data_IF_470594067468
#
_entry.id   IF_470594067468
#
_cell.length_a   1.000
_cell.length_b   1.000
_cell.length_c   1.000
_cell.angle_alpha   90.00
_cell.angle_beta   90.00
_cell.angle_gamma   90.00
#
_symmetry.space_group_name_H-M   'P 1'
#
loop_
_entity.id
_entity.type
_entity.pdbx_description
1 polymer ?
#
# COMPACT_ATOMS: atom_id res chain seq x y z
N UNK A 1 -2.18 31.72 28.43
CA UNK A 1 -2.23 30.94 27.07
C UNK A 1 -2.69 29.85 26.67
N UNK A 2 -4.28 29.59 26.69
CA UNK A 2 -4.63 27.92 26.36
C UNK A 2 -4.53 27.92 25.12
N UNK A 3 -3.77 26.95 24.51
CA UNK A 3 -4.34 26.27 23.00
C UNK A 3 -5.51 25.60 23.45
N UNK A 4 -6.60 25.61 22.79
CA UNK A 4 -7.70 24.90 22.44
C UNK A 4 -7.70 23.32 21.54
N UNK A 5 -7.90 22.41 22.41
CA UNK A 5 -7.70 20.89 22.15
C UNK A 5 -8.51 20.86 20.49
N UNK A 6 -9.58 21.50 20.68
CA UNK A 6 -10.42 21.33 19.27
C UNK A 6 -9.50 22.09 18.01
N UNK A 7 -8.49 22.57 17.96
CA UNK A 7 -7.73 23.15 16.99
C UNK A 7 -6.26 22.42 16.87
N UNK A 8 -6.28 21.33 17.95
CA UNK A 8 -5.16 20.53 17.58
C UNK A 8 -5.40 19.23 16.32
N UNK A 9 -4.03 19.07 15.52
CA UNK A 9 -4.45 18.12 14.73
C UNK A 9 -3.25 16.88 15.11
N UNK A 10 -3.33 15.99 15.42
CA UNK A 10 -2.20 14.97 15.50
C UNK A 10 -2.03 14.21 14.64
N UNK A 11 -0.99 13.48 14.26
CA UNK A 11 -0.45 12.72 12.56
C UNK A 11 -0.26 11.99 13.66
N UNK A 12 -0.09 10.49 13.81
CA UNK A 12 0.59 9.58 14.53
C UNK A 12 0.65 8.26 13.26
N UNK A 13 2.40 8.07 13.21
CA UNK A 13 2.51 7.04 12.50
C UNK A 13 2.82 5.59 13.48
N UNK A 14 2.78 4.65 12.84
CA UNK A 14 2.95 2.95 14.11
C UNK A 14 2.24 3.05 15.45
N UNK A 15 3.57 2.99 16.03
CA UNK A 15 3.10 3.57 17.69
C UNK A 15 2.60 4.72 18.05
N UNK A 16 2.95 5.52 17.23
CA UNK A 16 2.60 7.04 17.03
C UNK A 16 1.17 7.08 16.88
N UNK A 17 0.55 6.29 16.22
CA UNK A 17 -0.66 6.55 16.20
C UNK A 17 -1.52 6.03 16.92
N UNK A 18 -1.20 4.74 17.30
CA UNK A 18 -1.68 4.39 18.98
C UNK A 18 -1.76 5.17 19.83
N UNK A 19 -0.69 6.01 20.36
CA UNK A 19 -0.71 6.67 20.87
C UNK A 19 -1.76 8.02 20.96
N UNK A 20 -1.55 8.39 19.87
CA UNK A 20 -2.69 9.42 19.27
C UNK A 20 -3.75 9.25 19.64
N UNK A 21 -4.23 7.93 19.33
CA UNK A 21 -5.57 7.42 19.42
C UNK A 21 -5.96 7.01 20.46
N UNK A 22 -4.75 6.74 21.85
CA UNK A 22 -5.32 6.48 23.00
C UNK A 22 -5.01 7.97 24.32
N UNK A 23 -4.53 9.03 23.40
CA UNK A 23 -4.55 10.02 24.11
C UNK A 23 -5.89 10.71 23.45
N UNK A 24 -6.44 10.78 21.81
CA UNK A 24 -7.47 10.93 21.85
C UNK A 24 -8.65 9.90 22.42
N UNK A 25 -9.06 8.83 22.93
CA UNK A 25 -9.64 8.74 24.28
C UNK A 25 -9.56 9.05 25.29
N UNK A 26 -8.43 9.14 26.07
CA UNK A 26 -8.34 9.98 27.21
C UNK A 26 -8.59 11.10 27.03
N UNK A 27 -8.44 12.00 26.28
CA UNK A 27 -9.06 13.22 26.64
C UNK A 27 -10.56 13.18 26.23
N UNK A 28 -11.19 12.54 25.80
CA UNK A 28 -12.78 12.70 25.60
C UNK A 28 -12.96 12.75 24.66
N UNK A 29 -12.17 12.76 23.53
CA UNK A 29 -12.27 13.11 21.45
C UNK A 29 -12.17 14.75 21.64
N UNK A 30 -11.77 15.20 22.82
CA UNK A 30 -11.58 16.85 22.50
C UNK A 30 -10.50 17.09 21.36
N UNK A 31 -9.52 16.17 21.06
CA UNK A 31 -8.29 16.48 19.97
C UNK A 31 -9.14 16.69 18.57
N UNK A 32 -9.20 17.77 18.12
CA UNK A 32 -10.05 17.91 16.76
C UNK A 32 -9.36 17.11 15.79
N UNK A 33 -8.51 16.46 15.95
CA UNK A 33 -8.07 15.15 14.47
C UNK A 33 -7.35 14.49 14.89
N UNK A 34 -6.89 13.43 14.43
CA UNK A 34 -6.08 11.88 14.39
C UNK A 34 -6.19 11.78 13.07
N UNK A 35 -4.98 11.68 12.36
CA UNK A 35 -5.21 11.09 11.04
C UNK A 35 -3.93 9.77 10.93
N UNK A 36 -4.50 9.18 10.39
CA UNK A 36 -3.08 7.76 9.90
C UNK A 36 -3.56 7.44 8.32
N UNK A 37 -2.72 6.97 8.15
CA UNK A 37 -2.33 7.13 6.37
C UNK A 37 -2.71 5.75 6.24
N UNK A 38 -4.42 4.98 5.90
CA UNK A 38 -4.50 4.03 5.46
C UNK A 38 -5.15 3.95 3.98
N UNK A 39 -4.53 2.82 3.28
CA UNK A 39 -4.96 2.71 1.96
C UNK A 39 -5.49 1.42 1.64
N UNK A 40 -6.54 1.11 0.74
CA UNK A 40 -6.94 -0.06 0.19
C UNK A 40 -6.55 -0.27 -1.17
N UNK A 41 -5.38 -1.34 -1.25
CA UNK A 41 -4.57 -1.53 -2.23
C UNK A 41 -5.26 -2.98 -3.09
N UNK A 42 -5.80 -2.94 -4.51
CA UNK A 42 -6.38 -3.83 -5.07
C UNK A 42 -5.14 -4.44 -6.00
N UNK A 43 -4.81 -5.69 -6.28
CA UNK A 43 -3.85 -6.21 -7.31
C UNK A 43 -4.14 -6.97 -8.04
N UNK A 44 -4.17 -6.72 -9.38
CA UNK A 44 -4.63 -7.75 -10.47
C UNK A 44 -3.57 -8.22 -11.10
N UNK A 45 -3.07 -9.43 -11.08
CA UNK A 45 -1.85 -10.15 -11.17
C UNK A 45 -1.92 -10.60 -12.79
N UNK A 46 -0.73 -10.47 -13.55
CA UNK A 46 -0.33 -10.57 -15.27
C UNK A 46 1.05 -11.59 -15.06
N UNK A 47 0.63 -12.51 -16.08
CA UNK A 47 1.25 -14.21 -16.21
C UNK A 47 0.58 -14.84 -17.09
N UNK A 48 1.50 -16.34 -17.10
CA UNK A 48 1.02 -16.79 -18.27
C UNK A 48 1.14 -18.18 -17.17
N UNK A 49 1.42 -18.52 -16.27
CA UNK A 49 0.96 -19.40 -15.02
C UNK A 49 0.88 -19.51 -13.55
N UNK A 50 0.04 -20.05 -12.95
CA UNK A 50 -0.13 -20.48 -11.61
C UNK A 50 1.51 -20.58 -11.11
N UNK A 51 1.65 -19.32 -10.13
CA UNK A 51 2.76 -19.51 -8.92
C UNK A 51 2.60 -19.59 -7.44
N UNK A 52 3.38 -19.95 -6.88
CA UNK A 52 3.18 -19.96 -5.48
C UNK A 52 4.79 -18.73 -5.04
N UNK A 53 4.60 -17.79 -4.61
CA UNK A 53 4.90 -16.70 -3.38
C UNK A 53 3.95 -15.20 -3.20
N UNK A 54 4.94 -14.82 -2.82
CA UNK A 54 4.37 -13.51 -2.04
C UNK A 54 4.27 -12.26 -2.76
N UNK A 55 3.82 -11.11 -2.80
CA UNK A 55 3.53 -9.88 -3.43
C UNK A 55 3.49 -9.07 -2.87
N UNK A 56 4.22 -8.07 -3.03
CA UNK A 56 4.52 -6.77 -1.94
C UNK A 56 4.38 -5.38 -3.13
N UNK A 57 3.85 -4.68 -2.55
CA UNK A 57 3.43 -3.59 -2.88
C UNK A 57 4.13 -1.96 -2.42
N UNK A 58 4.76 -1.04 -2.84
CA UNK A 58 5.27 0.25 -2.48
C UNK A 58 4.60 0.82 -3.04
N UNK A 59 4.08 2.04 -2.70
CA UNK A 59 3.53 3.51 -3.19
C UNK A 59 4.47 4.60 -3.40
N UNK A 60 4.65 4.96 -4.18
CA UNK A 60 5.32 6.15 -4.58
C UNK A 60 4.76 7.63 -5.29
N UNK A 61 5.11 8.66 -3.86
CA UNK A 61 4.05 9.98 -4.11
C UNK A 61 4.74 10.99 -4.40
N UNK A 62 4.72 12.53 -4.03
CA UNK A 62 4.70 13.70 -3.85
C UNK A 62 5.70 13.77 -2.88
N UNK A 63 5.35 13.29 -1.56
CA UNK A 63 5.86 13.63 -0.14
C UNK A 63 6.73 12.39 0.35
N UNK A 64 7.13 11.61 -0.65
CA UNK A 64 7.95 10.41 -0.18
C UNK A 64 7.68 8.95 -1.40
N UNK A 65 7.87 7.89 -0.61
CA UNK A 65 7.71 6.33 -0.74
C UNK A 65 7.18 5.77 0.36
N UNK A 66 6.52 5.11 0.26
CA UNK A 66 6.64 3.85 1.45
C UNK A 66 7.12 2.66 1.74
N UNK A 67 7.27 2.66 2.57
CA UNK A 67 8.00 0.49 2.93
C UNK A 67 7.39 -0.07 1.71
N UNK A 68 7.76 -1.16 1.41
CA UNK A 68 7.05 -2.51 0.64
C UNK A 68 6.21 -3.04 1.89
N UNK A 69 4.84 -3.59 1.56
CA UNK A 69 4.00 -4.23 2.05
C UNK A 69 3.73 -5.13 1.17
N UNK A 70 3.68 -6.33 2.13
CA UNK A 70 2.66 -7.74 1.54
C UNK A 70 1.86 -7.37 1.49
N UNK A 71 1.12 -7.84 0.38
CA UNK A 71 -0.29 -8.09 -0.27
C UNK A 71 -1.04 -9.37 -0.24
N UNK A 72 -0.74 -9.97 -0.29
CA UNK A 72 -1.00 -11.91 -0.70
C UNK A 72 0.10 -12.76 -0.47
N UNK A 73 -0.21 -13.93 0.09
CA UNK A 73 0.92 -14.64 0.26
C UNK A 73 0.29 -15.82 -0.25
N UNK A 74 0.51 -16.70 -1.31
CA UNK A 74 0.02 -18.36 -1.44
C UNK A 74 0.41 -18.43 -3.24
N UNK A 75 -0.98 -19.14 -3.61
CA UNK A 75 -1.28 -19.39 -4.89
C UNK A 75 -1.43 -18.13 -5.63
N UNK A 76 -1.13 -17.60 -6.87
CA UNK A 76 -0.58 -16.00 -7.39
C UNK A 76 -1.12 -16.73 -8.97
N UNK A 77 -2.37 -16.81 -9.25
CA UNK A 77 -2.91 -16.74 -10.41
C UNK A 77 -3.22 -15.92 -11.56
N UNK A 78 -2.72 -16.02 -12.94
CA UNK A 78 -2.95 -15.08 -13.46
C UNK A 78 -4.28 -14.52 -13.77
N UNK A 79 -4.52 -13.05 -13.79
CA UNK A 79 -5.37 -12.02 -13.93
C UNK A 79 -6.36 -12.43 -12.07
N UNK A 80 -5.75 -12.99 -11.62
CA UNK A 80 -6.76 -12.94 -10.19
C UNK A 80 -6.30 -11.93 -9.55
N UNK A 81 -7.59 -11.25 -8.84
CA UNK A 81 -7.02 -9.85 -8.12
C UNK A 81 -7.13 -10.05 -6.42
N UNK A 82 -6.01 -9.40 -5.77
CA UNK A 82 -5.97 -10.15 -4.38
C UNK A 82 -6.10 -8.40 -4.18
N UNK A 83 -6.49 -8.35 -2.89
CA UNK A 83 -7.00 -7.09 -2.33
C UNK A 83 -6.51 -6.53 -0.62
N UNK A 84 -5.47 -6.21 0.00
CA UNK A 84 -5.44 -5.45 0.99
C UNK A 84 -5.40 -3.99 1.93
N UNK A 85 -5.63 -4.17 2.78
CA UNK A 85 -5.79 -2.53 3.75
C UNK A 85 -4.28 -2.77 4.31
N UNK A 86 -3.25 -1.27 3.88
CA UNK A 86 -2.50 -1.39 4.59
C UNK A 86 -2.38 0.13 5.30
N UNK A 87 -1.49 0.20 6.50
CA UNK A 87 -1.01 1.35 6.95
C UNK A 87 0.38 1.79 6.83
N UNK A 88 0.29 2.88 5.86
CA UNK A 88 1.29 3.40 6.23
C UNK A 88 2.01 4.63 6.71
N UNK A 89 3.33 4.41 7.44
CA UNK A 89 4.04 5.12 8.24
C UNK A 89 4.30 6.83 8.04
N UNK A 90 3.95 7.18 6.67
CA UNK A 90 4.52 8.38 6.16
C UNK A 90 3.06 9.09 5.05
N UNK A 91 2.64 10.13 5.44
CA UNK A 91 2.15 10.62 4.00
C UNK A 91 2.75 10.92 2.52
N UNK A 92 2.17 9.78 1.82
CA UNK A 92 2.70 10.02 0.78
C UNK A 92 2.33 10.79 -0.38
N UNK A 93 1.57 11.76 -0.06
CA UNK A 93 1.07 12.56 -1.03
C UNK A 93 0.58 12.13 -2.42
N UNK A 94 0.11 12.61 -3.44
CA UNK A 94 -0.20 12.49 -4.42
C UNK A 94 0.51 11.03 -4.93
N UNK A 95 -0.09 9.99 -5.00
CA UNK A 95 0.67 9.05 -5.40
C UNK A 95 0.58 9.21 -7.10
N UNK A 96 1.91 8.85 -7.32
CA UNK A 96 2.53 9.08 -9.21
C UNK A 96 2.70 7.96 -9.04
N UNK A 97 3.44 6.79 -8.33
CA UNK A 97 3.49 5.64 -9.25
C UNK A 97 3.17 4.22 -8.05
N UNK A 98 3.11 3.12 -8.50
CA UNK A 98 3.33 2.25 -7.53
C UNK A 98 4.50 1.25 -8.43
N UNK A 99 5.09 0.43 -7.14
CA UNK A 99 5.97 -0.63 -7.15
C UNK A 99 5.95 -1.65 -6.96
N UNK A 100 5.70 -3.00 -8.05
CA UNK A 100 5.29 -4.14 -7.49
C UNK A 100 6.56 -4.88 -7.52
N UNK A 101 6.40 -5.97 -6.81
CA UNK A 101 7.55 -6.70 -6.13
C UNK A 101 6.60 -8.52 -6.21
N UNK A 102 7.46 -9.40 -6.37
CA UNK A 102 7.10 -10.77 -5.82
C UNK A 102 8.53 -11.53 -5.82
N UNK A 103 8.07 -12.54 -4.48
CA UNK A 103 9.11 -13.31 -4.60
C UNK A 103 8.85 -14.78 -3.94
N UNK A 104 9.30 -15.47 -4.41
CA UNK A 104 9.36 -17.21 -5.03
C UNK A 104 9.25 -18.24 -3.38
N UNK A 105 8.47 -18.92 -3.33
CA UNK A 105 8.92 -20.29 -2.28
C UNK A 105 9.55 -20.78 -2.66
N UNK A 106 10.00 -21.35 -3.86
CA UNK A 106 10.67 -22.76 -4.56
C UNK A 106 11.39 -22.42 -5.60
N UNK A 107 12.72 -23.09 -5.32
CA UNK A 107 13.73 -22.88 -6.05
C UNK A 107 14.19 -23.09 -7.52
N UNK A 108 13.08 -23.92 -8.33
CA UNK A 108 13.24 -24.66 -9.86
C UNK A 108 12.61 -23.27 -11.27
N UNK A 109 12.13 -22.28 -10.41
CA UNK A 109 11.59 -21.40 -11.30
C UNK A 109 12.31 -20.14 -12.09
N UNK A 110 13.70 -20.43 -12.37
CA UNK A 110 13.87 -19.09 -12.44
C UNK A 110 13.93 -18.87 -14.70
N UNK A 111 12.57 -19.50 -15.10
CA UNK A 111 11.95 -18.80 -15.93
C UNK A 111 10.80 -18.16 -16.57
N UNK A 112 10.22 -18.23 -14.42
CA UNK A 112 8.71 -17.65 -15.25
C UNK A 112 8.88 -16.29 -14.64
N UNK A 113 7.28 -15.37 -15.35
CA UNK A 113 7.92 -13.44 -15.19
C UNK A 113 6.26 -13.73 -14.34
N UNK A 114 6.26 -12.80 -13.49
CA UNK A 114 4.87 -12.15 -12.80
C UNK A 114 5.11 -11.27 -13.10
N UNK A 115 3.91 -10.44 -13.47
CA UNK A 115 3.87 -8.92 -12.79
C UNK A 115 1.80 -8.64 -12.65
N UNK A 116 2.30 -7.02 -12.49
CA UNK A 116 0.78 -6.36 -12.20
C UNK A 116 0.10 -6.00 -13.58
N UNK A 117 -1.07 -6.23 -14.10
CA UNK A 117 -1.96 -5.35 -15.40
C UNK A 117 -2.21 -4.33 -14.65
N UNK A 118 -2.87 -4.41 -13.44
CA UNK A 118 -3.47 -3.38 -12.97
C UNK A 118 -3.46 -3.08 -11.23
N UNK A 119 -3.16 -1.78 -10.55
CA UNK A 119 -3.01 -1.56 -9.29
C UNK A 119 -4.16 -0.36 -8.86
N UNK A 120 -4.82 -1.00 -8.29
CA UNK A 120 -5.51 0.21 -7.80
C UNK A 120 -5.45 0.51 -6.18
N UNK A 121 -5.61 2.06 -5.99
CA UNK A 121 -4.86 2.21 -4.98
C UNK A 121 -6.12 3.03 -4.12
N UNK A 122 -7.08 3.01 -2.96
CA UNK A 122 -8.05 3.85 -2.62
C UNK A 122 -7.37 4.44 -1.20
N UNK A 123 -6.98 5.91 -0.85
CA UNK A 123 -7.01 6.53 0.23
C UNK A 123 -8.12 6.60 1.40
N UNK A 124 -7.69 5.97 2.41
CA UNK A 124 -8.91 5.83 3.63
C UNK A 124 -9.47 6.90 4.03
N UNK A 125 -8.59 7.92 4.13
CA UNK A 125 -9.34 9.48 4.51
C UNK A 125 -10.82 10.06 3.78
N UNK A 126 -10.49 9.98 2.41
CA UNK A 126 -11.59 10.63 1.47
C UNK A 126 -12.01 9.80 0.30
N UNK A 127 -11.25 8.63 0.71
CA UNK A 127 -12.03 7.89 -0.68
C UNK A 127 -11.13 7.57 -2.27
N UNK A 128 -10.34 8.40 -2.20
CA UNK A 128 -10.19 9.00 -3.43
C UNK A 128 -9.25 7.29 -4.28
N UNK A 129 -9.55 7.57 -5.23
CA UNK A 129 -8.98 5.78 -6.43
C UNK A 129 -8.11 6.41 -7.04
N UNK A 130 -6.90 5.84 -7.04
CA UNK A 130 -5.76 5.98 -8.12
C UNK A 130 -5.84 4.37 -9.16
N UNK A 131 -5.58 4.64 -9.75
CA UNK A 131 -5.40 3.24 -11.42
C UNK A 131 -3.86 3.70 -11.63
N UNK A 132 -3.18 2.16 -11.58
CA UNK A 132 -2.31 2.48 -12.03
C UNK A 132 -1.72 1.00 -13.34
N UNK A 133 -1.28 1.16 -14.91
CA UNK A 133 -1.36 -0.05 -15.20
C UNK A 133 -0.07 -0.22 -15.71
N UNK A 134 0.76 -1.61 -16.02
CA UNK A 134 1.75 -1.66 -16.65
C UNK A 134 1.16 -2.78 -17.89
N UNK A 135 1.82 -3.53 -19.01
CA UNK A 135 1.99 -4.83 -19.48
C UNK A 135 2.81 -5.25 -19.74
N UNK A 136 4.26 -5.41 -18.22
CA UNK A 136 5.32 -5.47 -18.29
C UNK A 136 5.03 -6.74 -17.28
N UNK A 137 5.87 -7.79 -17.67
CA UNK A 137 6.48 -9.03 -16.11
C UNK A 137 7.43 -9.03 -16.16
N UNK A 138 7.66 -9.07 -14.64
CA UNK A 138 9.11 -9.07 -14.35
C UNK A 138 9.70 -10.67 -13.65
N UNK A 139 10.93 -10.88 -13.42
CA UNK A 139 11.62 -12.02 -12.97
C UNK A 139 11.54 -12.09 -11.47
N UNK A 140 11.45 -12.57 -10.46
CA UNK A 140 11.81 -12.41 -9.22
C UNK A 140 12.39 -11.58 -8.57
N UNK A 141 12.46 -11.06 -7.43
CA UNK A 141 13.40 -9.64 -6.87
C UNK A 141 13.76 -8.51 -7.77
N UNK A 142 13.05 -8.49 -9.16
CA UNK A 142 12.68 -7.61 -10.00
C UNK A 142 11.55 -6.37 -9.63
N UNK A 143 12.54 -5.18 -9.74
CA UNK A 143 10.82 -3.99 -9.48
C UNK A 143 10.19 -3.86 -10.48
N UNK A 144 8.67 -4.44 -10.89
CA UNK A 144 7.77 -3.65 -11.57
C UNK A 144 7.81 -2.46 -11.58
N UNK A 145 7.65 -1.40 -12.32
CA UNK A 145 7.14 0.20 -11.79
C UNK A 145 5.93 -0.14 -13.13
N UNK A 146 4.55 0.67 -11.92
CA UNK A 146 2.82 0.82 -12.63
C UNK A 146 2.54 2.24 -12.94
N UNK A 147 2.39 2.96 -13.58
CA UNK A 147 2.63 3.92 -14.06
C UNK A 147 0.55 4.56 -14.20
N UNK A 148 0.59 5.90 -13.64
CA UNK A 148 -0.86 6.07 -13.95
C UNK A 148 -1.77 5.34 -15.25
N UNK A 149 -3.11 5.12 -15.03
CA UNK A 149 -3.69 5.21 -16.61
C UNK A 149 -5.42 5.26 -15.63
#
# INVERSE_FOLDING_TARGET
MGYSLENVHIIGHSLGAHAAGEAGRRLGGSVGRITGWRYKVSVTLAGKKEMSGSIMIALYGSNGNSKQYEIFKGSLKPDAKHMRDIDVDINVGKIQKVKFLWDKRWLNMFRYKLGASKITVQTGEDGTKYHFCSGDTVKEHQLQSLLPC
#
